data_IF_870736674873
#
_entry.id   IF_870736674873
#
_cell.length_a   1.000
_cell.length_b   1.000
_cell.length_c   1.000
_cell.angle_alpha   90.00
_cell.angle_beta   90.00
_cell.angle_gamma   90.00
#
_symmetry.space_group_name_H-M   'P 1'
#
loop_
_entity.id
_entity.type
_entity.pdbx_description
1 polymer ?
#
# COMPACT_ATOMS: atom_id res chain seq x y z
N UNK A 1 16.47 -3.30 -21.42
CA UNK A 1 15.57 -2.09 -21.83
C UNK A 1 16.45 -1.06 -21.39
N UNK A 2 16.53 -0.30 -22.38
CA UNK A 2 17.38 0.98 -23.07
C UNK A 2 17.49 1.88 -22.12
N UNK A 3 18.23 2.54 -21.86
CA UNK A 3 18.81 4.23 -21.03
C UNK A 3 18.19 5.36 -21.16
N UNK A 4 17.35 5.29 -22.57
CA UNK A 4 16.41 6.24 -23.46
C UNK A 4 15.14 6.30 -22.66
N UNK A 5 14.50 5.43 -22.41
CA UNK A 5 13.21 5.17 -21.35
C UNK A 5 13.17 5.85 -20.23
N UNK A 6 14.31 5.69 -19.32
CA UNK A 6 14.58 5.93 -18.52
C UNK A 6 14.73 7.97 -18.03
N UNK A 7 15.31 8.54 -19.34
CA UNK A 7 15.68 9.62 -19.39
C UNK A 7 13.95 10.27 -19.81
N UNK A 8 13.03 10.24 -20.99
CA UNK A 8 12.17 10.94 -20.77
C UNK A 8 11.31 10.53 -19.40
N UNK A 9 10.87 9.68 -18.35
CA UNK A 9 10.11 9.43 -17.65
C UNK A 9 10.59 10.81 -16.58
N UNK A 10 12.11 10.17 -16.24
CA UNK A 10 12.36 10.48 -15.03
C UNK A 10 13.02 12.05 -15.10
N UNK A 11 12.92 12.94 -16.43
CA UNK A 11 13.08 14.11 -16.50
C UNK A 11 12.16 14.93 -16.50
N UNK A 12 10.68 14.58 -16.47
CA UNK A 12 9.39 14.85 -16.48
C UNK A 12 9.31 15.12 -14.64
N UNK A 13 9.82 13.97 -14.41
CA UNK A 13 10.05 14.13 -12.36
C UNK A 13 11.41 15.27 -11.86
N UNK A 14 12.07 14.92 -12.41
CA UNK A 14 13.18 16.11 -11.95
C UNK A 14 13.77 16.61 -12.93
N UNK A 15 13.84 17.63 -13.02
CA UNK A 15 13.88 19.38 -14.00
C UNK A 15 15.28 19.23 -13.91
N UNK A 16 16.43 18.79 -13.21
CA UNK A 16 18.18 18.95 -13.49
C UNK A 16 19.24 18.60 -12.02
N UNK A 17 18.77 18.81 -10.90
CA UNK A 17 18.84 17.91 -9.72
C UNK A 17 18.68 16.75 -8.92
N UNK A 18 18.26 15.48 -10.09
CA UNK A 18 18.32 14.35 -9.76
C UNK A 18 19.40 13.45 -9.44
N UNK A 19 20.00 12.93 -8.80
CA UNK A 19 20.85 11.65 -8.39
C UNK A 19 20.30 10.41 -8.41
N UNK A 20 20.50 9.43 -9.47
CA UNK A 20 20.09 8.07 -9.54
C UNK A 20 21.05 7.12 -9.65
N UNK A 21 20.80 5.80 -9.85
CA UNK A 21 22.14 4.68 -10.07
C UNK A 21 21.17 3.46 -9.70
N UNK A 22 21.88 2.37 -9.81
CA UNK A 22 21.87 1.26 -9.49
C UNK A 22 23.14 0.54 -8.48
N UNK A 23 22.04 -0.08 -7.45
CA UNK A 23 23.32 -0.54 -6.31
C UNK A 23 22.93 -2.56 -6.75
N UNK A 24 24.29 -3.21 -6.74
CA UNK A 24 24.21 -4.35 -6.71
C UNK A 24 24.03 -4.90 -4.75
N UNK A 25 22.31 -5.82 -5.17
CA UNK A 25 22.95 -6.36 -3.88
C UNK A 25 22.09 -8.23 -4.10
N UNK A 26 22.05 -8.96 -2.90
CA UNK A 26 22.00 -10.18 -3.31
C UNK A 26 20.52 -10.25 -3.21
N UNK A 27 20.20 -11.33 -4.23
CA UNK A 27 18.73 -11.78 -4.15
C UNK A 27 18.34 -12.67 -3.01
N UNK A 28 19.18 -13.53 -2.28
CA UNK A 28 19.02 -13.70 -0.82
C UNK A 28 19.89 -13.30 -0.07
N UNK A 29 20.09 -12.76 0.61
CA UNK A 29 20.82 -11.81 1.76
C UNK A 29 21.17 -13.21 2.54
N UNK A 30 20.67 -14.06 3.08
CA UNK A 30 21.83 -15.00 3.47
C UNK A 30 22.90 -16.00 2.63
N UNK A 31 22.47 -15.55 1.58
CA UNK A 31 23.79 -15.99 0.78
C UNK A 31 24.41 -15.26 -0.12
N UNK A 32 24.85 -14.03 0.51
CA UNK A 32 25.85 -13.05 -0.28
C UNK A 32 26.47 -13.27 -1.44
N UNK A 33 26.94 -14.47 -1.79
CA UNK A 33 27.70 -14.84 -2.90
C UNK A 33 26.84 -15.19 -3.90
N UNK A 34 25.32 -15.65 -3.85
CA UNK A 34 24.58 -15.96 -4.56
C UNK A 34 24.08 -15.47 -6.05
N UNK A 35 23.13 -15.59 -6.77
CA UNK A 35 22.41 -14.24 -7.59
C UNK A 35 22.33 -12.92 -7.13
N UNK A 36 22.77 -12.16 -7.98
CA UNK A 36 22.74 -10.71 -7.88
C UNK A 36 21.62 -9.59 -8.51
N UNK A 37 20.93 -9.08 -7.83
CA UNK A 37 19.58 -7.88 -8.20
C UNK A 37 20.50 -7.20 -8.80
N UNK A 38 19.96 -5.63 -9.53
CA UNK A 38 20.41 -4.61 -9.48
C UNK A 38 18.96 -3.55 -8.60
N UNK A 39 19.24 -2.95 -7.94
CA UNK A 39 18.06 -1.77 -7.21
C UNK A 39 18.27 -0.66 -7.89
N UNK A 40 17.11 -0.13 -8.58
CA UNK A 40 17.60 1.70 -9.19
C UNK A 40 16.67 2.18 -7.93
N UNK A 41 17.67 3.09 -8.05
CA UNK A 41 17.36 4.17 -7.37
C UNK A 41 17.26 5.84 -7.74
N UNK A 42 16.88 6.69 -7.03
CA UNK A 42 16.58 8.03 -7.28
C UNK A 42 16.10 8.85 -6.69
N UNK A 43 16.37 10.10 -6.86
CA UNK A 43 15.96 11.52 -5.97
C UNK A 43 17.03 12.43 -5.63
N UNK A 44 16.20 13.09 -4.96
CA UNK A 44 17.64 14.61 -4.73
C UNK A 44 17.89 14.13 -3.75
N UNK A 45 19.13 14.12 -3.88
CA UNK A 45 20.14 13.07 -2.58
C UNK A 45 20.92 14.53 -2.00
N UNK A 46 21.23 15.46 -3.29
CA UNK A 46 22.77 16.64 -2.44
C UNK A 46 21.88 17.90 -2.53
N UNK A 47 21.16 18.35 -1.37
CA UNK A 47 20.82 19.27 -1.06
C UNK A 47 20.34 19.16 0.66
N UNK A 48 19.95 20.75 0.92
CA UNK A 48 20.35 20.79 2.24
C UNK A 48 21.63 20.98 3.01
N UNK A 49 21.52 21.69 3.97
CA UNK A 49 22.99 21.77 5.00
C UNK A 49 23.29 20.74 6.41
N UNK A 50 22.75 19.45 5.88
CA UNK A 50 23.07 18.90 6.83
C UNK A 50 21.84 18.23 7.90
N UNK A 51 21.80 19.12 8.24
CA UNK A 51 21.01 19.39 9.90
C UNK A 51 19.50 18.49 9.62
N UNK A 52 18.91 18.49 8.55
CA UNK A 52 17.73 17.19 8.34
C UNK A 52 18.34 15.57 8.17
N UNK A 53 17.94 14.34 8.56
CA UNK A 53 18.16 13.22 8.85
C UNK A 53 17.70 13.49 6.89
N UNK A 54 17.77 12.43 5.74
CA UNK A 54 17.49 12.31 4.70
C UNK A 54 16.53 11.22 4.98
N UNK A 55 15.28 11.50 4.11
CA UNK A 55 13.90 10.77 4.02
C UNK A 55 14.17 9.37 2.53
N UNK A 56 14.17 8.49 3.36
CA UNK A 56 13.81 7.20 2.02
C UNK A 56 12.32 7.03 2.15
N UNK A 57 11.49 6.91 0.86
CA UNK A 57 10.25 6.87 0.45
C UNK A 57 10.47 5.49 0.33
N UNK A 58 9.12 4.74 1.06
CA UNK A 58 9.12 3.41 0.85
C UNK A 58 7.14 3.42 0.00
N UNK A 59 7.04 2.88 -1.15
CA UNK A 59 6.03 3.36 -1.29
C UNK A 59 5.70 1.81 -1.70
N UNK A 60 3.88 2.19 -1.45
CA UNK A 60 2.31 1.11 -1.40
C UNK A 60 2.96 0.06 -2.83
N UNK A 61 1.60 -0.77 -2.76
CA UNK A 61 1.52 -1.99 -3.60
C UNK A 61 0.94 -3.32 -2.93
N UNK A 62 1.69 -3.90 -2.72
CA UNK A 62 3.06 -4.24 -3.28
C UNK A 62 3.42 -4.44 -4.88
N UNK A 63 4.77 -4.00 -5.30
CA UNK A 63 4.67 -4.57 -6.76
C UNK A 63 5.03 -3.46 -7.70
N UNK A 64 4.28 -2.44 -7.30
CA UNK A 64 4.59 -1.20 -7.83
C UNK A 64 5.98 -0.60 -7.69
N UNK A 65 6.16 0.19 -9.14
CA UNK A 65 7.34 0.91 -9.25
C UNK A 65 7.17 1.93 -8.13
N UNK A 66 8.32 2.76 -7.71
CA UNK A 66 8.39 4.03 -6.55
C UNK A 66 8.07 5.77 -7.82
N UNK A 67 8.16 5.38 -8.92
CA UNK A 67 8.07 6.67 -9.44
C UNK A 67 6.78 6.75 -9.63
N UNK A 68 5.75 6.56 -9.59
CA UNK A 68 4.21 6.48 -9.38
C UNK A 68 3.98 7.71 -8.24
N UNK A 69 4.72 7.53 -7.60
CA UNK A 69 4.77 8.35 -6.22
C UNK A 69 5.37 9.60 -5.69
N UNK A 70 6.61 9.67 -6.82
CA UNK A 70 7.63 10.30 -6.47
C UNK A 70 7.05 11.90 -6.68
N UNK A 71 6.65 12.36 -7.45
CA UNK A 71 5.84 13.52 -7.98
C UNK A 71 4.94 13.94 -6.83
N UNK A 72 4.23 13.19 -6.06
CA UNK A 72 3.27 13.37 -5.19
C UNK A 72 3.79 13.72 -4.00
N UNK A 73 4.77 12.59 -3.36
CA UNK A 73 6.21 13.23 -2.31
C UNK A 73 6.44 14.43 -2.62
N UNK A 74 7.35 14.77 -3.60
CA UNK A 74 8.26 15.80 -3.95
C UNK A 74 7.46 16.95 -3.32
N UNK A 75 6.04 16.95 -4.00
CA UNK A 75 5.08 18.01 -3.75
C UNK A 75 4.78 18.48 -2.64
N UNK A 76 5.39 17.71 -1.63
CA UNK A 76 5.18 17.78 0.08
C UNK A 76 6.22 17.89 0.46
N UNK A 77 7.24 17.28 0.51
CA UNK A 77 9.03 17.70 1.09
C UNK A 77 9.36 18.70 0.72
N UNK A 78 9.67 19.22 1.90
CA UNK A 78 10.61 20.60 1.73
C UNK A 78 11.72 20.61 0.75
N UNK A 79 12.18 21.39 0.11
CA UNK A 79 12.78 21.45 -1.37
C UNK A 79 13.98 21.54 -0.42
N UNK A 80 14.85 21.71 0.75
CA UNK A 80 16.01 21.15 1.21
C UNK A 80 16.14 19.76 2.23
N UNK A 81 15.31 19.15 1.92
CA UNK A 81 15.52 17.77 2.88
C UNK A 81 15.87 17.00 1.44
N UNK A 82 17.15 16.25 1.59
CA UNK A 82 17.06 15.36 0.87
C UNK A 82 16.01 13.98 0.88
N UNK A 83 15.98 13.41 -0.34
CA UNK A 83 14.78 12.11 -0.72
C UNK A 83 15.35 11.55 -1.34
N UNK A 84 15.52 9.90 -1.09
CA UNK A 84 15.61 8.88 -2.06
C UNK A 84 14.45 7.90 -2.09
N UNK A 85 14.27 7.91 -3.24
CA UNK A 85 13.35 6.73 -3.92
C UNK A 85 14.01 5.58 -3.94
N UNK A 86 13.21 4.28 -4.46
CA UNK A 86 14.01 3.17 -5.17
C UNK A 86 12.86 2.19 -5.10
N UNK A 87 13.18 1.75 -6.61
CA UNK A 87 12.13 0.77 -6.97
C UNK A 87 12.71 -0.03 -6.39
N UNK A 88 11.51 -0.90 -5.56
CA UNK A 88 11.76 -2.76 -4.45
C UNK A 88 12.25 -3.67 -5.74
N UNK A 89 12.92 -4.24 -5.00
CA UNK A 89 13.12 -6.14 -5.90
C UNK A 89 12.06 -6.40 -6.21
N UNK A 90 11.91 -6.62 -7.67
CA UNK A 90 10.91 -7.05 -8.54
C UNK A 90 10.11 -6.24 -9.18
N UNK A 91 10.15 -4.78 -8.44
CA UNK A 91 9.49 -3.36 -9.36
C UNK A 91 10.07 -2.91 -10.04
N UNK A 92 9.30 -2.17 -11.04
CA UNK A 92 9.89 -0.85 -12.32
C UNK A 92 11.56 -1.26 -12.96
N UNK A 93 12.08 -0.46 -12.87
CA UNK A 93 13.58 -0.92 -13.46
C UNK A 93 14.87 -1.79 -12.74
N UNK A 94 14.30 -1.76 -11.33
CA UNK A 94 15.03 -3.36 -10.24
C UNK A 94 15.01 -4.13 -10.91
N UNK A 95 15.76 -5.54 -11.15
CA UNK A 95 16.04 -6.63 -10.95
C UNK A 95 14.74 -6.83 -11.18
N UNK A 96 13.78 -7.64 -12.44
CA UNK A 96 12.23 -8.26 -12.13
C UNK A 96 12.22 -9.56 -11.71
N UNK A 97 10.70 -9.55 -11.10
CA UNK A 97 10.71 -10.45 -10.05
C UNK A 97 10.47 -11.88 -10.86
N UNK A 98 11.18 -13.21 -10.46
CA UNK A 98 11.45 -14.43 -11.31
C UNK A 98 10.23 -15.01 -11.62
N UNK A 99 10.54 -15.04 -13.09
CA UNK A 99 9.19 -16.04 -13.49
C UNK A 99 9.22 -17.43 -13.37
N UNK A 100 8.20 -18.20 -12.57
CA UNK A 100 7.73 -19.10 -11.84
C UNK A 100 7.42 -19.68 -12.77
N UNK A 101 8.17 -20.98 -13.16
CA UNK A 101 7.68 -21.83 -14.30
C UNK A 101 7.09 -23.26 -13.30
N UNK A 102 7.39 -23.59 -12.58
CA UNK A 102 6.78 -24.99 -11.87
C UNK A 102 6.88 -24.64 -10.07
N UNK A 103 5.77 -25.05 -9.55
CA UNK A 103 5.40 -24.99 -8.26
C UNK A 103 6.88 -24.95 -6.95
N UNK A 104 7.87 -25.98 -7.68
CA UNK A 104 8.98 -26.44 -6.60
C UNK A 104 9.46 -24.85 -7.01
N UNK A 105 9.81 -24.14 -7.76
CA UNK A 105 10.26 -22.37 -7.35
C UNK A 105 9.26 -21.13 -6.53
N UNK A 106 8.15 -21.63 -6.19
CA UNK A 106 7.91 -20.88 -5.02
C UNK A 106 8.30 -20.05 -4.30
N UNK A 107 9.36 -20.64 -3.31
CA UNK A 107 10.30 -20.62 -2.37
C UNK A 107 11.41 -19.23 -2.65
N UNK A 108 10.87 -19.11 -3.77
CA UNK A 108 12.44 -17.59 -4.39
C UNK A 108 11.31 -16.37 -3.81
N UNK A 109 10.01 -16.59 -3.68
CA UNK A 109 9.25 -15.38 -3.46
C UNK A 109 9.83 -14.72 -2.00
N UNK A 110 10.07 -15.64 -1.02
CA UNK A 110 10.64 -15.46 0.15
C UNK A 110 11.47 -14.33 0.35
N UNK A 111 12.38 -14.14 -0.48
CA UNK A 111 13.35 -13.06 -0.96
C UNK A 111 12.85 -11.77 -1.51
N UNK A 112 11.42 -11.76 -1.89
CA UNK A 112 11.32 -10.58 -2.55
C UNK A 112 10.30 -9.67 -1.28
N UNK A 113 10.24 -10.31 -0.19
CA UNK A 113 9.45 -10.06 1.24
C UNK A 113 10.19 -8.78 1.57
N UNK A 114 9.29 -7.99 2.49
CA UNK A 114 9.68 -7.00 3.18
C UNK A 114 11.27 -6.73 3.86
N UNK A 115 11.44 -8.10 4.45
CA UNK A 115 12.84 -8.37 5.21
C UNK A 115 13.74 -8.33 4.03
N UNK A 116 13.83 -8.61 3.16
CA UNK A 116 14.68 -8.59 2.20
C UNK A 116 14.45 -7.06 1.60
N UNK A 117 13.65 -6.29 1.50
CA UNK A 117 13.68 -5.00 1.10
C UNK A 117 14.28 -3.83 2.31
N UNK A 118 14.26 -4.58 3.49
CA UNK A 118 14.71 -3.63 4.71
C UNK A 118 16.05 -4.13 4.48
N UNK A 119 16.82 -4.92 4.05
CA UNK A 119 18.20 -4.63 3.69
C UNK A 119 18.79 -4.28 2.51
N UNK A 120 18.01 -4.15 1.33
CA UNK A 120 18.36 -3.48 0.57
C UNK A 120 18.17 -1.84 1.08
N UNK A 121 17.01 -1.11 1.86
CA UNK A 121 17.24 0.35 2.29
C UNK A 121 18.50 0.13 2.98
N UNK A 122 18.87 -0.62 4.02
CA UNK A 122 20.37 -0.24 4.91
C UNK A 122 21.42 0.00 3.92
N UNK A 123 21.50 -1.02 2.52
CA UNK A 123 22.47 -0.92 1.45
C UNK A 123 22.90 0.53 1.11
N UNK A 124 21.06 0.72 0.65
CA UNK A 124 21.30 2.00 -0.10
C UNK A 124 21.55 3.14 1.08
N UNK A 125 20.86 3.27 2.51
CA UNK A 125 21.38 4.12 3.64
C UNK A 125 23.08 3.79 3.71
N UNK A 126 23.73 3.01 3.34
CA UNK A 126 25.32 3.20 3.51
C UNK A 126 25.96 3.52 2.33
N UNK A 127 25.35 3.10 0.83
CA UNK A 127 26.19 3.36 -0.01
C UNK A 127 25.67 4.85 -0.69
N UNK A 128 24.30 5.18 -0.76
CA UNK A 128 24.17 6.17 -1.52
C UNK A 128 23.93 7.94 -0.44
N UNK A 129 23.60 7.36 0.47
CA UNK A 129 23.15 8.22 1.84
C UNK A 129 24.68 8.24 3.03
N UNK A 130 25.39 7.84 2.45
CA UNK A 130 26.82 8.00 3.39
C UNK A 130 26.63 7.91 4.89
N UNK A 131 25.19 6.60 4.95
CA UNK A 131 25.32 5.62 6.58
C UNK A 131 25.11 7.22 7.37
N UNK A 132 24.27 8.19 6.69
CA UNK A 132 23.29 8.63 7.93
C UNK A 132 22.70 8.25 8.73
N UNK A 133 22.10 8.54 9.81
CA UNK A 133 20.48 7.91 9.98
C UNK A 133 19.39 8.57 9.03
N UNK A 134 18.28 8.01 8.78
CA UNK A 134 17.71 8.11 8.04
C UNK A 134 16.06 8.43 8.56
N UNK A 135 15.48 9.08 7.81
CA UNK A 135 13.54 9.14 8.33
C UNK A 135 13.49 8.14 7.30
N UNK A 136 12.49 7.33 7.85
CA UNK A 136 12.08 6.64 7.08
C UNK A 136 10.27 7.20 6.96
N UNK A 137 9.70 6.70 5.86
CA UNK A 137 8.49 7.49 5.10
C UNK A 137 7.59 6.16 4.42
N UNK A 138 6.93 5.22 5.02
CA UNK A 138 6.67 3.92 4.27
C UNK A 138 4.83 4.02 4.26
N UNK A 139 4.10 3.91 2.80
CA UNK A 139 3.13 4.51 2.40
C UNK A 139 2.37 3.01 2.19
N UNK A 140 1.24 2.51 2.52
CA UNK A 140 0.53 1.30 2.79
C UNK A 140 1.89 -0.02 2.76
N UNK A 141 1.15 -0.36 1.76
CA UNK A 141 2.89 -2.07 2.29
C UNK A 141 4.18 -1.24 2.42
N UNK A 142 4.61 -0.34 1.82
CA UNK A 142 5.76 0.32 2.32
C UNK A 142 5.59 0.62 3.89
N UNK A 143 4.42 0.67 4.58
CA UNK A 143 4.69 0.80 5.92
C UNK A 143 5.34 -0.02 6.94
N UNK A 144 4.78 -1.62 6.27
CA UNK A 144 5.11 -2.72 6.64
C UNK A 144 6.10 -2.79 6.51
N UNK A 145 7.11 -2.31 5.25
CA UNK A 145 8.96 -2.83 4.93
C UNK A 145 9.03 -1.64 6.21
N UNK A 146 9.16 -0.80 6.11
CA UNK A 146 9.42 0.36 7.51
C UNK A 146 9.27 -0.40 8.98
N UNK A 147 8.02 -0.70 9.51
CA UNK A 147 8.54 -1.95 10.56
C UNK A 147 9.20 -3.08 10.16
N UNK A 148 9.46 -3.63 9.38
CA UNK A 148 10.53 -4.43 8.98
C UNK A 148 11.97 -3.66 9.20
N UNK A 149 11.95 -2.89 8.83
CA UNK A 149 13.33 -1.94 9.22
C UNK A 149 13.48 -1.42 10.18
N UNK A 150 12.46 -1.20 11.38
CA UNK A 150 12.69 -0.68 12.42
C UNK A 150 12.93 -1.80 13.33
N UNK A 151 12.40 -3.12 13.46
CA UNK A 151 13.36 -4.32 13.72
C UNK A 151 14.20 -4.68 13.74
N UNK A 152 15.12 -4.21 12.58
CA UNK A 152 16.56 -4.74 12.46
C UNK A 152 17.15 -3.71 12.65
N UNK A 153 16.73 -2.13 12.30
CA UNK A 153 17.79 -1.38 12.17
C UNK A 153 17.17 0.18 12.96
N UNK A 154 16.80 -0.03 14.23
CA UNK A 154 16.43 0.89 14.97
C UNK A 154 17.38 1.75 14.68
N UNK A 155 18.58 1.62 15.47
CA UNK A 155 20.02 2.36 15.54
C UNK A 155 20.13 3.34 14.24
N UNK A 156 19.66 3.03 13.09
CA UNK A 156 19.96 3.89 11.94
C UNK A 156 18.54 4.88 11.47
N UNK A 157 17.99 4.53 12.53
CA UNK A 157 16.36 5.38 12.07
C UNK A 157 17.00 6.41 12.90
N UNK A 158 16.34 8.00 12.78
CA UNK A 158 16.04 9.19 12.71
C UNK A 158 14.49 9.42 13.33
N UNK A 159 13.53 9.07 12.34
CA UNK A 159 12.03 8.65 12.27
C UNK A 159 11.76 8.01 11.53
N UNK A 160 9.92 6.83 12.09
CA UNK A 160 9.36 6.31 11.44
C UNK A 160 8.39 6.82 11.04
N UNK A 161 7.33 7.28 9.61
CA UNK A 161 6.15 7.49 9.54
C UNK A 161 5.81 6.53 8.37
N UNK A 162 4.45 5.87 9.44
CA UNK A 162 3.58 4.59 8.72
C UNK A 162 2.61 5.21 8.03
N UNK A 163 1.93 5.44 6.78
CA UNK A 163 0.99 5.56 5.85
C UNK A 163 -0.31 4.65 6.05
N UNK A 164 -1.33 4.19 6.33
CA UNK A 164 -2.05 3.64 6.10
C UNK A 164 -2.10 2.28 5.85
N UNK A 165 -1.35 1.67 6.10
CA UNK A 165 -1.44 0.40 6.62
C UNK A 165 -0.75 -0.36 7.89
N UNK A 166 -0.98 -0.13 8.71
CA UNK A 166 -0.02 0.43 10.14
C UNK A 166 -0.18 -0.43 10.87
N UNK A 167 -0.89 -2.18 10.92
CA UNK A 167 -1.29 -3.15 12.12
C UNK A 167 -0.90 -4.33 11.77
N UNK A 168 -0.24 -5.04 10.95
CA UNK A 168 -0.16 -6.55 10.85
C UNK A 168 0.87 -7.15 9.64
N UNK A 169 0.98 -8.37 10.27
CA UNK A 169 2.29 -9.13 10.84
C UNK A 169 1.76 -10.44 10.09
N UNK A 170 0.72 -11.14 9.79
CA UNK A 170 -0.05 -12.03 9.75
C UNK A 170 -0.82 -11.63 8.50
N UNK A 171 -0.30 -11.85 7.40
CA UNK A 171 -0.83 -11.70 6.10
C UNK A 171 -2.61 -12.50 5.89
N UNK A 172 -2.95 -14.13 6.72
CA UNK A 172 -3.83 -14.22 6.58
C UNK A 172 -4.58 -13.80 7.57
N UNK A 173 -4.49 -13.21 9.17
CA UNK A 173 -5.46 -12.22 9.53
C UNK A 173 -5.44 -11.19 9.17
N UNK A 174 -4.61 -10.47 8.46
CA UNK A 174 -5.17 -9.16 7.68
C UNK A 174 -6.24 -9.42 6.34
N UNK A 175 -6.30 -10.53 5.45
CA UNK A 175 -6.99 -11.05 4.65
C UNK A 175 -8.41 -10.95 5.63
N UNK A 176 -8.39 -11.95 6.67
CA UNK A 176 -9.32 -11.92 7.06
C UNK A 176 -10.08 -10.68 7.98
N UNK A 177 -9.84 -9.78 8.12
CA UNK A 177 -9.70 -8.82 8.82
C UNK A 177 -10.51 -8.05 7.32
N UNK A 178 -9.52 -7.56 6.33
CA UNK A 178 -10.17 -6.80 5.22
C UNK A 178 -11.29 -7.86 4.24
N UNK A 179 -11.45 -9.11 4.35
CA UNK A 179 -12.94 -9.41 4.15
C UNK A 179 -13.88 -9.15 5.49
N UNK A 180 -13.65 -9.00 6.10
CA UNK A 180 -14.58 -9.02 7.38
C UNK A 180 -14.80 -7.14 7.19
N UNK A 181 -14.33 -6.46 7.14
CA UNK A 181 -14.72 -5.19 6.97
C UNK A 181 -15.18 -4.61 5.38
N UNK A 182 -14.62 -5.15 4.61
CA UNK A 182 -15.28 -4.83 2.97
C UNK A 182 -16.80 -5.54 2.82
N UNK A 183 -17.07 -6.50 3.57
CA UNK A 183 -18.38 -7.01 3.70
C UNK A 183 -19.14 -6.35 4.05
N UNK A 184 -18.65 -5.88 5.26
CA UNK A 184 -19.67 -4.74 6.06
C UNK A 184 -19.54 -3.39 5.42
N UNK A 185 -18.81 -2.65 4.82
CA UNK A 185 -18.42 -1.42 4.32
C UNK A 185 -19.75 -1.98 2.92
N UNK A 186 -19.71 -2.49 2.38
CA UNK A 186 -20.54 -3.21 1.14
C UNK A 186 -21.81 -3.47 1.69
N UNK A 187 -22.24 -3.92 2.90
CA UNK A 187 -23.95 -4.07 3.38
C UNK A 187 -24.18 -2.29 3.82
N UNK A 188 -23.22 -1.52 4.08
CA UNK A 188 -23.62 -0.67 4.64
C UNK A 188 -23.86 0.57 3.41
N UNK A 189 -22.59 0.08 2.38
CA UNK A 189 -23.11 0.61 1.09
C UNK A 189 -24.21 0.69 0.50
N UNK A 190 -24.50 -0.50 0.06
CA UNK A 190 -25.89 -1.00 -0.54
C UNK A 190 -27.25 -0.74 0.54
N UNK A 191 -26.84 -0.41 1.97
CA UNK A 191 -28.12 -0.18 2.10
C UNK A 191 -28.39 1.25 2.34
N UNK A 192 -27.40 2.33 1.55
CA UNK A 192 -27.92 3.40 1.19
C UNK A 192 -28.26 4.23 0.24
N UNK A 193 -27.65 3.11 -1.38
CA UNK A 193 -28.09 2.95 -2.60
C UNK A 193 -28.74 0.90 -2.74
N UNK A 194 -29.58 1.24 -2.24
CA UNK A 194 -30.50 -0.57 -2.80
C UNK A 194 -29.48 -0.56 -4.26
N UNK A 195 -30.57 0.07 -5.41
CA UNK A 195 -30.23 -0.31 -7.04
C UNK A 195 -29.05 -0.10 -7.48
N UNK A 196 -27.60 0.13 -6.45
CA UNK A 196 -26.54 -0.31 -7.10
C UNK A 196 -26.07 -1.67 -6.66
N UNK A 197 -26.69 -2.58 -5.92
CA UNK A 197 -26.74 -4.08 -6.12
C UNK A 197 -26.84 -4.10 -7.23
N UNK A 198 -27.96 -4.34 -7.76
CA UNK A 198 -28.15 -4.79 -9.18
C UNK A 198 -27.14 -4.36 -10.32
N UNK A 199 -26.54 -2.85 -10.30
CA UNK A 199 -25.60 -3.01 -11.15
C UNK A 199 -24.34 -2.65 -11.08
N UNK A 200 -24.02 -3.39 -10.31
CA UNK A 200 -22.96 -4.57 -9.22
C UNK A 200 -22.98 -5.66 -10.01
N UNK A 201 -24.20 -6.55 -9.64
CA UNK A 201 -24.50 -7.83 -10.40
C UNK A 201 -24.47 -7.85 -11.83
N UNK A 202 -25.13 -6.76 -12.40
CA UNK A 202 -24.81 -6.53 -14.22
C UNK A 202 -23.47 -6.76 -14.36
N UNK A 203 -22.45 -5.52 -14.13
CA UNK A 203 -21.61 -5.87 -14.38
C UNK A 203 -20.12 -6.85 -14.31
N UNK A 204 -20.88 -7.74 -13.48
CA UNK A 204 -19.99 -8.87 -13.08
C UNK A 204 -20.42 -10.02 -14.33
N UNK A 205 -21.42 -10.53 -14.90
CA UNK A 205 -21.93 -10.40 -15.80
C UNK A 205 -20.82 -10.63 -17.21
N UNK A 206 -19.75 -9.33 -16.90
CA UNK A 206 -19.65 -9.17 -18.22
C UNK A 206 -17.78 -9.53 -17.82
N UNK A 207 -17.40 -9.47 -16.71
CA UNK A 207 -16.18 -10.39 -16.45
C UNK A 207 -15.73 -11.68 -17.37
N UNK A 208 -14.73 -11.28 -17.63
CA UNK A 208 -14.61 -12.63 -18.98
C UNK A 208 -14.63 -12.12 -20.63
N UNK A 209 -15.49 -11.27 -20.82
CA UNK A 209 -15.68 -10.61 -22.17
C UNK A 209 -14.72 -9.12 -22.48
N UNK A 210 -14.10 -9.71 -23.95
CA UNK A 210 -13.09 -8.86 -24.50
C UNK A 210 -13.40 -7.52 -24.67
N UNK A 211 -12.45 -6.70 -23.56
CA UNK A 211 -12.71 -5.09 -23.70
C UNK A 211 -11.17 -4.44 -24.07
N UNK A 212 -11.16 -3.95 -25.48
CA UNK A 212 -10.11 -3.09 -26.00
C UNK A 212 -9.96 -1.76 -25.38
N UNK A 213 -9.26 -0.85 -25.05
CA UNK A 213 -8.41 0.34 -24.58
C UNK A 213 -7.53 0.36 -24.66
N UNK A 214 -6.71 1.80 -25.11
CA UNK A 214 -5.62 2.65 -25.02
C UNK A 214 -4.59 1.54 -25.89
N UNK A 215 -5.11 1.02 -27.10
CA UNK A 215 -4.20 0.45 -27.89
C UNK A 215 -3.96 -1.55 -27.79
N UNK A 216 -4.44 -1.69 -26.64
CA UNK A 216 -4.67 -3.44 -26.21
C UNK A 216 -6.01 -3.47 -26.68
N UNK A 217 -6.05 -5.45 -26.37
CA UNK A 217 -7.73 -5.71 -26.03
C UNK A 217 -7.25 -7.38 -25.34
N UNK A 218 -8.56 -7.40 -24.18
CA UNK A 218 -8.56 -8.77 -23.80
C UNK A 218 -9.99 -8.84 -22.57
N UNK A 219 -10.04 -9.91 -22.65
CA UNK A 219 -10.66 -9.73 -20.77
C UNK A 219 -10.54 -9.18 -19.68
N UNK A 220 -9.19 -9.17 -19.05
CA UNK A 220 -8.37 -8.67 -18.50
C UNK A 220 -8.22 -7.26 -18.33
N UNK A 221 -8.13 -7.00 -19.45
CA UNK A 221 -8.93 -4.77 -19.33
C UNK A 221 -9.75 -4.77 -19.29
N UNK A 222 -10.87 -5.73 -19.51
CA UNK A 222 -12.15 -5.31 -18.67
C UNK A 222 -12.35 -5.31 -17.56
N UNK A 223 -11.35 -6.35 -16.96
CA UNK A 223 -11.59 -6.79 -15.30
C UNK A 223 -10.59 -5.07 -14.66
N UNK A 224 -9.51 -4.99 -15.10
CA UNK A 224 -8.89 -4.04 -14.97
C UNK A 224 -9.38 -2.62 -15.08
N UNK A 225 -10.64 -2.41 -15.81
CA UNK A 225 -10.92 -1.31 -16.09
C UNK A 225 -12.60 -0.78 -15.03
N UNK A 226 -13.30 -1.97 -14.86
CA UNK A 226 -13.89 -2.20 -13.71
C UNK A 226 -13.81 -1.99 -12.17
N UNK A 227 -12.47 -2.20 -12.01
CA UNK A 227 -11.93 -1.83 -10.99
C UNK A 227 -11.42 -0.61 -10.50
N UNK A 228 -10.24 -0.09 -11.48
CA UNK A 228 -10.67 1.50 -11.61
C UNK A 228 -11.82 2.65 -11.18
N UNK A 229 -12.82 1.89 -11.56
CA UNK A 229 -13.96 2.17 -11.71
C UNK A 229 -14.53 2.27 -10.47
N UNK A 230 -14.44 0.89 -9.68
CA UNK A 230 -15.48 1.16 -8.37
C UNK A 230 -14.19 0.93 -7.00
N UNK A 231 -12.83 0.63 -7.22
CA UNK A 231 -12.09 1.03 -6.14
C UNK A 231 -12.18 2.34 -5.94
N UNK A 232 -11.63 2.45 -4.63
CA UNK A 232 -10.85 3.83 -3.81
C UNK A 232 -11.64 5.29 -4.31
N UNK A 233 -13.51 4.90 -4.50
CA UNK A 233 -14.47 5.80 -4.35
C UNK A 233 -13.82 7.35 -3.43
N UNK A 234 -13.63 8.18 -3.91
CA UNK A 234 -13.39 9.88 -3.09
C UNK A 234 -14.58 9.31 -2.17
N UNK A 235 -15.94 9.31 -2.17
CA UNK A 235 -16.85 8.83 -1.15
C UNK A 235 -18.07 7.89 -1.50
N UNK A 236 -18.92 7.70 -0.69
CA UNK A 236 -20.14 6.52 -1.36
C UNK A 236 -21.08 7.17 -1.99
N UNK A 237 -21.28 9.05 -2.28
CA UNK A 237 -21.74 9.14 -3.10
C UNK A 237 -21.30 9.45 -4.75
N UNK A 238 -19.88 10.05 -4.61
CA UNK A 238 -19.04 9.41 -5.30
C UNK A 238 -19.22 7.97 -6.57
N UNK A 239 -19.09 6.98 -5.34
CA UNK A 239 -19.15 5.34 -5.86
C UNK A 239 -20.39 4.94 -6.97
N UNK A 240 -21.13 6.04 -6.08
CA UNK A 240 -22.89 5.66 -6.11
C UNK A 240 -23.19 6.81 -8.07
N UNK A 241 -22.31 8.03 -7.69
CA UNK A 241 -22.24 8.73 -9.21
C UNK A 241 -21.92 7.98 -10.02
N UNK A 242 -20.72 6.98 -10.03
CA UNK A 242 -19.71 6.54 -11.01
C UNK A 242 -20.42 5.58 -11.63
N UNK A 243 -21.12 4.63 -10.48
CA UNK A 243 -21.81 3.38 -11.23
C UNK A 243 -23.27 3.74 -11.90
N UNK A 244 -23.87 4.71 -11.14
CA UNK A 244 -25.31 5.12 -11.83
C UNK A 244 -25.09 5.61 -13.51
N UNK A 245 -23.70 6.22 -13.89
CA UNK A 245 -23.63 6.96 -15.10
C UNK A 245 -22.89 5.79 -16.31
N UNK A 246 -22.21 4.76 -15.44
CA UNK A 246 -22.05 3.22 -15.97
C UNK A 246 -23.08 2.56 -16.54
N UNK A 247 -23.64 2.20 -15.76
CA UNK A 247 -25.17 0.99 -15.79
C UNK A 247 -27.03 2.34 -16.80
N UNK A 248 -26.87 2.32 -17.15
CA UNK A 248 -28.07 3.38 -17.84
C UNK A 248 -29.15 1.93 -18.59
N UNK A 249 -30.06 2.36 -17.97
CA UNK A 249 -31.38 1.20 -18.13
C UNK A 249 -30.69 -0.22 -18.27
N UNK A 250 -29.94 -0.90 -17.70
CA UNK A 250 -29.16 -1.94 -17.80
C UNK A 250 -28.36 -2.16 -18.79
N UNK A 251 -28.07 -1.37 -19.48
CA UNK A 251 -26.84 -1.48 -20.09
C UNK A 251 -25.38 -0.87 -19.46
N UNK A 252 -24.37 -1.40 -20.26
CA UNK A 252 -22.73 -0.51 -19.56
C UNK A 252 -22.82 0.82 -20.96
N UNK A 253 -22.64 2.04 -20.35
CA UNK A 253 -22.39 3.15 -21.18
C UNK A 253 -20.51 2.74 -21.28
N UNK A 254 -20.23 2.08 -22.53
CA UNK A 254 -18.85 1.77 -22.66
C UNK A 254 -17.83 3.34 -23.00
N UNK A 255 -19.20 3.99 -23.55
CA UNK A 255 -18.05 5.21 -23.74
C UNK A 255 -17.63 6.20 -22.22
N UNK A 256 -18.66 6.24 -21.51
CA UNK A 256 -18.49 6.53 -20.35
C UNK A 256 -17.18 6.09 -19.49
N UNK A 257 -17.16 4.47 -19.32
CA UNK A 257 -16.16 3.94 -19.22
C UNK A 257 -14.50 3.94 -20.14
N UNK A 258 -14.76 4.22 -21.25
CA UNK A 258 -13.74 4.95 -22.10
C UNK A 258 -13.15 6.26 -21.51
N UNK A 259 -14.27 7.11 -21.07
CA UNK A 259 -13.71 8.38 -20.68
C UNK A 259 -13.07 8.72 -19.60
N UNK A 260 -13.55 7.97 -18.54
CA UNK A 260 -13.20 7.45 -17.18
C UNK A 260 -11.77 7.14 -16.79
N UNK A 261 -11.87 6.12 -18.14
CA UNK A 261 -10.49 5.58 -17.79
C UNK A 261 -9.39 6.56 -18.47
N UNK A 262 -9.67 7.23 -19.22
CA UNK A 262 -8.97 8.46 -20.13
C UNK A 262 -8.40 9.64 -19.28
N UNK A 263 -9.43 10.17 -18.30
CA UNK A 263 -9.21 11.12 -17.34
C UNK A 263 -8.57 10.60 -15.93
N UNK A 264 -8.88 9.49 -16.10
CA UNK A 264 -8.06 8.55 -14.86
C UNK A 264 -6.45 8.35 -15.52
N UNK A 265 -6.59 8.89 -16.45
CA UNK A 265 -5.08 8.28 -17.44
C UNK A 265 -4.45 7.00 -17.30
N UNK A 266 -5.24 5.76 -17.46
CA UNK A 266 -4.76 4.36 -16.80
C UNK A 266 -3.79 3.82 -17.81
N UNK A 267 -2.62 3.36 -17.90
CA UNK A 267 -1.93 2.63 -18.65
C UNK A 267 -2.00 1.75 -18.44
N UNK A 268 -2.60 1.01 -20.13
CA UNK A 268 -2.63 -0.45 -20.04
C UNK A 268 -1.97 -1.35 -20.87
N UNK A 269 -0.86 -0.55 -21.58
CA UNK A 269 0.61 -1.05 -22.00
C UNK A 269 1.26 -2.51 -20.50
N UNK A 270 1.18 -1.07 -19.43
CA UNK A 270 1.97 -2.34 -19.03
C UNK A 270 1.30 -3.71 -18.18
N UNK A 271 1.68 -4.75 -18.71
CA UNK A 271 0.73 -5.59 -17.82
C UNK A 271 1.77 -6.06 -17.00
N UNK A 272 1.17 -5.62 -15.90
CA UNK A 272 1.82 -5.76 -14.49
C UNK A 272 1.36 -7.25 -13.94
N UNK A 273 1.54 -8.00 -13.66
CA UNK A 273 1.07 -8.97 -12.91
C UNK A 273 0.31 -9.02 -11.89
N UNK A 274 -0.46 -8.06 -11.91
CA UNK A 274 -1.22 -8.20 -10.89
C UNK A 274 -2.69 -9.47 -10.89
N UNK A 275 -2.42 -9.62 -9.54
CA UNK A 275 -3.74 -10.29 -9.06
C UNK A 275 -5.06 -10.10 -10.03
N UNK A 276 -5.97 -11.07 -11.05
CA UNK A 276 -6.65 -10.78 -11.92
C UNK A 276 -7.96 -10.30 -11.06
N UNK A 277 -8.52 -8.98 -11.51
CA UNK A 277 -9.68 -8.37 -10.64
C UNK A 277 -11.21 -9.24 -10.50
N UNK A 278 -10.93 -10.20 -11.30
CA UNK A 278 -11.88 -11.47 -10.88
C UNK A 278 -12.17 -12.43 -9.55
N UNK A 279 -10.75 -12.07 -8.87
CA UNK A 279 -10.26 -11.79 -7.51
C UNK A 279 -11.10 -11.31 -6.75
N UNK A 280 -11.08 -9.83 -7.33
CA UNK A 280 -11.74 -8.27 -6.78
C UNK A 280 -13.13 -8.15 -6.95
N UNK A 281 -13.72 -8.51 -7.74
CA UNK A 281 -15.10 -8.50 -7.65
C UNK A 281 -15.82 -9.92 -6.99
N UNK A 282 -15.09 -11.18 -7.34
CA UNK A 282 -15.47 -11.99 -6.00
C UNK A 282 -15.08 -11.21 -4.82
N UNK A 283 -14.44 -10.59 -4.49
CA UNK A 283 -14.28 -9.94 -2.96
C UNK A 283 -15.22 -8.50 -2.63
N UNK A 284 -15.99 -8.11 -3.85
CA UNK A 284 -17.06 -6.89 -3.69
C UNK A 284 -18.57 -7.98 -3.43
N UNK A 285 -18.71 -9.14 -4.14
CA UNK A 285 -19.64 -9.81 -4.11
C UNK A 285 -19.86 -11.49 -2.93
N UNK A 286 -18.76 -10.96 -1.91
CA UNK A 286 -18.73 -11.51 -0.93
C UNK A 286 -19.96 -11.25 -0.37
N UNK A 287 -20.42 -10.10 -0.37
CA UNK A 287 -22.20 -9.83 0.08
C UNK A 287 -23.45 -10.60 -0.13
N UNK A 288 -23.42 -11.62 -0.33
CA UNK A 288 -24.95 -12.44 -0.23
C UNK A 288 -25.00 -13.71 -0.67
N UNK A 289 -25.09 -14.86 0.08
CA UNK A 289 -25.97 -15.95 -0.26
C UNK A 289 -24.78 -17.25 -0.42
N UNK A 290 -25.27 -18.25 -1.03
CA UNK A 290 -24.64 -19.45 -1.09
C UNK A 290 -23.08 -19.62 -1.27
N UNK A 291 -22.74 -18.63 -1.89
CA UNK A 291 -21.03 -18.55 -2.17
C UNK A 291 -20.31 -18.29 -0.98
N UNK A 292 -20.85 -17.32 -0.09
CA UNK A 292 -20.04 -17.20 1.25
C UNK A 292 -19.63 -18.55 1.17
N UNK A 293 -19.87 -19.68 1.56
CA UNK A 293 -19.85 -21.58 1.48
C UNK A 293 -18.84 -21.39 0.35
N UNK A 294 -18.90 -21.20 -0.90
CA UNK A 294 -17.65 -21.52 -1.96
C UNK A 294 -16.75 -20.50 -1.24
N UNK A 295 -15.92 -19.67 -1.45
CA UNK A 295 -15.74 -19.35 -1.19
C UNK A 295 -14.67 -19.62 0.42
N UNK A 296 -15.56 -19.85 1.35
CA UNK A 296 -14.86 -20.23 2.52
C UNK A 296 -14.44 -21.64 2.04
N UNK A 297 -15.02 -22.93 1.36
CA UNK A 297 -14.37 -23.93 0.74
C UNK A 297 -12.80 -23.71 0.34
N UNK A 298 -13.01 -22.53 -1.09
CA UNK A 298 -11.48 -22.22 -1.73
C UNK A 298 -10.54 -22.16 -0.43
N UNK A 299 -10.69 -20.49 0.40
CA UNK A 299 -10.12 -21.12 1.34
C UNK A 299 -9.31 -21.79 2.23
N UNK A 300 -10.85 -23.12 3.01
CA UNK A 300 -10.18 -23.64 3.45
C UNK A 300 -9.48 -25.29 2.50
N UNK A 301 -9.48 -25.21 1.44
CA UNK A 301 -9.07 -26.00 0.25
C UNK A 301 -7.29 -25.75 0.77
N UNK A 302 -7.06 -24.13 0.19
CA UNK A 302 -6.22 -23.38 0.62
C UNK A 302 -5.08 -23.79 1.87
N UNK A 303 -6.12 -24.35 3.27
CA UNK A 303 -5.38 -24.56 4.49
C UNK A 303 -5.42 -23.17 5.28
N UNK A 304 -6.48 -22.51 5.03
CA UNK A 304 -6.51 -21.05 5.66
C UNK A 304 -8.01 -21.22 6.95
N UNK A 305 -7.72 -21.36 7.59
CA UNK A 305 -8.80 -21.36 8.78
C UNK A 305 -9.57 -20.69 9.24
N UNK A 306 -10.87 -20.94 9.21
CA UNK A 306 -11.74 -19.38 8.69
C UNK A 306 -12.95 -19.58 10.18
N UNK A 307 -12.83 -18.52 10.80
CA UNK A 307 -14.15 -18.69 12.25
C UNK A 307 -15.55 -19.05 11.95
N UNK A 308 -15.70 -20.01 13.05
CA UNK A 308 -17.11 -20.75 13.06
C UNK A 308 -18.49 -19.80 13.12
N UNK A 309 -18.24 -18.52 13.54
CA UNK A 309 -19.33 -17.70 13.46
C UNK A 309 -19.84 -16.83 12.54
N UNK A 310 -21.21 -17.51 12.03
CA UNK A 310 -21.94 -16.12 11.43
C UNK A 310 -22.42 -15.21 12.01
N UNK A 311 -22.32 -14.02 11.46
CA UNK A 311 -22.40 -13.05 12.21
C UNK A 311 -23.85 -12.48 11.77
N UNK A 312 -24.70 -11.93 12.77
CA UNK A 312 -25.51 -11.41 12.76
C UNK A 312 -25.82 -9.92 11.80
N UNK A 313 -26.45 -9.83 10.57
CA UNK A 313 -25.52 -8.40 10.05
C UNK A 313 -27.23 -7.41 10.22
N UNK A 314 -27.52 -7.36 11.35
CA UNK A 314 -28.56 -6.97 12.15
C UNK A 314 -28.48 -5.92 12.82
N UNK A 315 -26.30 -6.06 13.46
CA UNK A 315 -25.72 -6.12 14.97
C UNK A 315 -25.49 -4.27 14.27
N UNK A 316 -25.57 -4.41 13.21
CA UNK A 316 -24.21 -3.01 12.56
C UNK A 316 -25.53 -1.60 12.17
N UNK A 317 -25.93 -0.80 13.30
CA UNK A 317 -26.69 0.53 13.25
C UNK A 317 -25.73 1.94 13.06
N UNK A 318 -24.35 1.61 13.12
CA UNK A 318 -23.74 2.40 13.00
C UNK A 318 -23.29 3.21 11.64
N UNK A 319 -23.89 4.18 11.47
CA UNK A 319 -23.51 4.97 10.09
C UNK A 319 -22.41 5.44 9.48
N UNK A 320 -21.20 4.92 10.34
CA UNK A 320 -20.26 5.49 10.44
C UNK A 320 -19.19 4.29 10.60
N UNK A 321 -18.58 4.79 8.92
CA UNK A 321 -17.48 3.45 8.29
C UNK A 321 -16.12 3.28 9.09
N UNK A 322 -16.21 4.74 10.12
CA UNK A 322 -14.80 4.06 11.34
C UNK A 322 -14.99 2.66 12.34
N UNK A 323 -16.57 2.71 12.31
CA UNK A 323 -16.97 1.56 14.03
C UNK A 323 -16.68 -0.18 13.11
N UNK A 324 -16.81 -0.22 11.98
CA UNK A 324 -17.49 -1.77 11.46
C UNK A 324 -16.14 -2.70 11.62
N UNK A 325 -15.74 -3.02 12.96
CA UNK A 325 -14.73 -3.64 13.22
C UNK A 325 -15.09 -5.19 14.60
N UNK A 326 -14.15 -6.01 14.36
CA UNK A 326 -14.29 -6.79 15.88
C UNK A 326 -14.09 -6.43 16.74
N UNK A 327 -15.16 -6.83 18.00
CA UNK A 327 -15.67 -6.67 19.09
C UNK A 327 -14.07 -5.83 19.69
N UNK A 328 -14.19 -4.80 20.28
CA UNK A 328 -13.04 -4.10 20.69
C UNK A 328 -11.56 -4.81 21.42
N UNK A 329 -12.23 -5.72 21.87
CA UNK A 329 -11.90 -6.94 22.64
C UNK A 329 -10.72 -8.05 22.01
N UNK A 330 -10.99 -8.35 20.86
CA UNK A 330 -10.45 -9.19 19.63
C UNK A 330 -9.43 -8.63 18.88
N UNK A 331 -10.01 -6.92 18.82
CA UNK A 331 -8.86 -5.74 18.35
C UNK A 331 -7.07 -5.93 19.41
N UNK A 332 -8.01 -5.39 20.33
CA UNK A 332 -7.03 -5.43 21.89
C UNK A 332 -5.80 -6.56 22.10
N UNK A 333 -6.62 -7.62 21.68
CA UNK A 333 -5.85 -9.30 22.00
C UNK A 333 -4.87 -9.36 20.83
N UNK A 334 -5.85 -9.14 19.65
CA UNK A 334 -4.34 -8.76 18.42
C UNK A 334 -3.65 -8.03 18.27
N UNK A 335 -4.13 -7.15 18.61
CA UNK A 335 -2.74 -6.40 18.68
C UNK A 335 -1.62 -6.28 20.20
N UNK A 336 -2.21 -7.41 21.38
CA UNK A 336 -1.43 -7.71 22.07
C UNK A 336 -0.50 -8.58 22.18
N UNK A 337 -0.64 -9.16 20.99
CA UNK A 337 0.09 -10.92 20.60
C UNK A 337 0.77 -10.16 19.09
N UNK A 338 0.78 -9.15 18.46
CA UNK A 338 1.38 -9.03 17.19
C UNK A 338 2.64 -8.80 17.59
N UNK A 339 3.86 -9.15 17.04
CA UNK A 339 5.11 -8.60 16.83
C UNK A 339 5.11 -7.49 16.25
N UNK A 340 4.31 -6.52 15.68
CA UNK A 340 4.23 -5.10 15.66
C UNK A 340 4.40 -4.24 16.74
N UNK A 341 3.36 -4.61 18.08
CA UNK A 341 3.17 -3.99 19.26
C UNK A 341 4.25 -4.25 19.78
N UNK A 342 4.99 -5.89 19.78
CA UNK A 342 6.25 -5.98 20.25
C UNK A 342 7.14 -5.06 20.20
N UNK A 343 7.35 -5.26 18.77
CA UNK A 343 8.46 -4.04 17.98
C UNK A 343 8.30 -2.47 18.33
N UNK A 344 7.22 -1.64 18.26
CA UNK A 344 6.56 -1.07 18.96
C UNK A 344 7.14 -0.56 20.80
N UNK A 345 6.84 -1.48 21.25
CA UNK A 345 6.95 -1.97 22.82
C UNK A 345 9.03 -1.85 23.13
N UNK A 346 9.43 -2.54 22.38
CA UNK A 346 10.94 -2.88 22.16
C UNK A 346 11.85 -2.15 21.78
N UNK A 347 11.35 -1.59 20.64
CA UNK A 347 12.05 -0.14 20.34
C UNK A 347 11.69 1.17 21.37
N UNK A 348 12.76 1.79 21.90
CA UNK A 348 12.22 2.97 22.57
C UNK A 348 12.94 4.00 22.15
N UNK A 349 12.74 5.01 22.14
CA UNK A 349 13.62 6.44 21.79
C UNK A 349 13.70 6.86 20.26
N UNK A 350 12.90 6.15 19.40
CA UNK A 350 12.58 6.89 18.04
C UNK A 350 11.33 7.29 17.50
N UNK A 351 10.90 8.52 17.63
CA UNK A 351 9.72 9.44 17.29
C UNK A 351 9.44 8.11 16.37
N UNK A 352 8.04 7.88 16.18
CA UNK A 352 7.62 6.89 15.15
C UNK A 352 6.01 7.63 15.27
N UNK A 353 5.69 7.85 13.75
CA UNK A 353 4.47 8.32 13.41
C UNK A 353 3.42 8.03 12.45
N UNK A 354 2.15 7.40 13.08
CA UNK A 354 1.32 6.44 12.29
C UNK A 354 -0.02 7.16 11.81
N UNK A 355 -0.30 7.52 9.96
CA UNK A 355 -1.33 8.46 9.85
C UNK A 355 -2.29 7.14 8.99
N UNK A 356 -3.45 7.81 9.84
CA UNK A 356 -4.78 6.93 9.04
C UNK A 356 -5.08 8.08 8.02
N UNK A 357 -5.56 7.53 7.05
CA UNK A 357 -6.17 8.14 6.09
C UNK A 357 -8.17 8.52 6.12
N UNK A 358 -8.65 9.42 5.76
CA UNK A 358 -9.86 10.04 5.99
C UNK A 358 -10.62 8.43 5.43
N UNK A 359 -10.49 8.30 4.57
CA UNK A 359 -10.79 7.04 3.56
C UNK A 359 -10.16 5.61 3.70
N UNK A 360 -9.24 5.80 4.81
CA UNK A 360 -8.78 4.13 4.79
C UNK A 360 -9.99 3.06 5.58
N UNK A 361 -10.23 2.20 5.09
CA UNK A 361 -11.11 1.37 5.38
C UNK A 361 -10.66 0.04 5.84
N UNK A 362 -9.26 -0.08 5.26
CA UNK A 362 -8.47 -1.21 5.73
C UNK A 362 -8.23 -1.39 7.10
N UNK A 363 -8.04 -0.37 7.92
CA UNK A 363 -8.03 -0.61 9.78
C UNK A 363 -8.78 0.57 10.25
N UNK A 364 -9.27 -0.27 11.07
CA UNK A 364 -10.60 0.75 12.29
C UNK A 364 -9.99 1.92 12.84
N UNK A 365 -10.43 3.34 13.36
CA UNK A 365 -10.62 4.09 14.25
C UNK A 365 -10.10 3.72 15.37
N UNK A 366 -11.02 2.48 15.82
CA UNK A 366 -10.92 1.99 17.54
C UNK A 366 -9.71 1.18 17.54
N UNK A 367 -8.77 0.57 16.14
CA UNK A 367 -7.84 -0.19 16.20
C UNK A 367 -6.58 0.54 16.61
N UNK A 368 -6.64 1.94 16.09
CA UNK A 368 -5.81 3.28 15.83
C UNK A 368 -5.52 3.53 17.66
N UNK A 369 -6.64 3.58 18.02
CA UNK A 369 -7.00 4.42 19.52
C UNK A 369 -6.38 2.95 20.74
N UNK A 370 -7.17 1.70 20.21
CA UNK A 370 -6.49 0.78 20.69
C UNK A 370 -4.97 0.39 20.65
N UNK A 371 -4.39 0.64 19.83
CA UNK A 371 -3.03 0.84 20.03
C UNK A 371 -2.33 1.81 20.58
N UNK A 372 -2.56 3.06 20.71
CA UNK A 372 -2.36 4.37 21.36
C UNK A 372 -2.43 3.76 22.73
N UNK A 373 -3.33 3.59 22.94
CA UNK A 373 -3.45 2.65 24.94
C UNK A 373 -2.62 1.10 25.12
N UNK A 374 -2.11 0.90 24.13
CA UNK A 374 -1.48 -0.57 24.52
C UNK A 374 -0.12 0.10 24.49
N UNK A 375 0.33 1.10 23.67
CA UNK A 375 1.83 1.46 23.91
C UNK A 375 1.51 2.65 24.72
N UNK A 376 1.44 3.50 25.50
CA UNK A 376 1.02 4.20 26.38
C UNK A 376 1.76 5.51 25.40
N UNK A 377 2.81 6.36 26.12
CA UNK A 377 3.23 7.88 25.74
C UNK A 377 4.44 7.27 25.29
N UNK A 378 4.45 6.21 24.68
CA UNK A 378 5.94 6.11 24.12
C UNK A 378 5.73 6.91 22.82
N UNK A 379 6.92 7.15 22.10
CA UNK A 379 7.25 7.96 20.45
C UNK A 379 6.06 7.76 19.39
N UNK A 380 4.97 7.05 19.65
CA UNK A 380 4.22 6.55 18.66
C UNK A 380 2.86 7.88 19.01
N UNK A 381 3.43 8.28 17.51
CA UNK A 381 2.28 9.54 17.41
C UNK A 381 1.19 8.87 16.33
N UNK A 382 0.28 9.00 16.64
CA UNK A 382 -1.03 8.55 15.75
C UNK A 382 -2.06 9.84 15.67
N UNK A 383 -2.19 9.49 14.27
CA UNK A 383 -3.19 11.18 13.40
C UNK A 383 -4.04 10.25 12.59
N UNK A 384 -5.29 10.83 12.59
CA UNK A 384 -6.46 11.23 11.77
C UNK A 384 -5.72 12.11 10.39
N UNK A 385 -5.73 11.17 9.03
CA UNK A 385 -5.84 13.06 8.17
C UNK A 385 -7.12 13.32 7.72
N UNK A 386 -6.99 14.35 7.10
CA UNK A 386 -7.97 15.26 6.44
C UNK A 386 -8.28 14.36 5.59
N UNK A 387 -6.98 13.89 4.58
CA UNK A 387 -7.45 13.40 3.37
C UNK A 387 -7.43 12.15 3.36
N UNK A 388 -7.34 11.76 1.77
CA UNK A 388 -7.74 10.02 1.43
C UNK A 388 -6.36 10.11 1.64
N UNK A 389 -6.15 8.40 2.10
CA UNK A 389 -5.10 7.26 2.20
C UNK A 389 -3.81 7.65 1.05
N UNK A 390 -4.23 8.07 -0.20
CA UNK A 390 -3.55 8.36 -1.45
C UNK A 390 -2.82 9.78 -1.19
N UNK A 391 -3.32 10.55 -0.43
CA UNK A 391 -2.65 12.21 -0.46
C UNK A 391 -2.48 12.75 0.58
N UNK A 392 -2.27 11.88 1.83
CA UNK A 392 -1.81 12.38 3.08
C UNK A 392 -0.34 12.45 3.04
N UNK A 393 0.32 11.67 2.00
CA UNK A 393 1.60 11.89 1.78
C UNK A 393 2.20 13.55 0.89
N UNK A 394 0.44 14.61 0.91
CA UNK A 394 0.81 15.88 0.03
C UNK A 394 0.48 16.99 1.39
N UNK A 395 0.15 16.00 3.19
CA UNK A 395 -0.08 17.04 4.06
C UNK A 395 0.87 17.74 4.34
N UNK A 396 1.00 18.61 4.64
CA UNK A 396 2.66 19.54 5.35
C UNK A 396 2.96 19.12 6.20
N UNK A 397 1.69 18.30 7.41
CA UNK A 397 1.73 17.65 8.81
C UNK A 397 2.72 16.66 8.95
N UNK A 398 2.81 15.80 8.11
CA UNK A 398 3.74 14.63 7.50
C UNK A 398 5.07 14.85 7.49
N UNK A 399 5.48 15.83 6.89
CA UNK A 399 6.69 16.84 6.47
C UNK A 399 7.09 17.57 7.53
N UNK A 400 6.10 18.28 8.77
CA UNK A 400 6.25 18.87 9.43
C UNK A 400 6.72 18.16 10.83
N UNK A 401 6.29 17.29 11.11
CA UNK A 401 6.86 16.00 11.64
C UNK A 401 8.17 15.37 11.57
N UNK A 402 8.51 15.28 10.18
CA UNK A 402 9.88 15.17 9.60
C UNK A 402 10.74 15.91 9.93
N UNK A 403 10.71 17.21 10.14
CA UNK A 403 11.30 18.02 10.22
C UNK A 403 11.28 18.61 11.12
N UNK A 404 10.52 18.64 12.96
CA UNK A 404 10.31 18.40 13.97
C UNK A 404 11.29 17.60 14.76
N UNK A 405 10.92 16.25 14.34
CA UNK A 405 11.76 15.37 14.86
C UNK A 405 13.54 15.27 14.80
N UNK A 406 14.41 16.72 15.80
CA UNK A 406 15.20 16.74 15.99
C UNK A 406 16.25 16.85 15.32
N UNK A 407 17.60 18.13 14.77
CA UNK A 407 17.64 18.24 13.69
C UNK A 407 19.17 16.88 13.48
N UNK A 408 19.20 16.46 12.55
CA UNK A 408 20.68 15.26 12.34
C UNK A 408 21.57 15.08 13.51
N UNK A 409 21.09 13.82 14.41
CA UNK A 409 22.77 13.78 15.35
C UNK A 409 23.50 13.47 13.88
N UNK A 410 24.08 14.06 13.43
CA UNK A 410 25.35 13.90 12.99
C UNK A 410 26.48 13.38 14.22
N UNK A 411 27.09 12.73 14.53
CA UNK A 411 28.39 13.14 15.73
C UNK A 411 29.23 13.70 14.63
N UNK A 412 29.38 15.15 14.95
CA UNK A 412 30.50 15.84 14.79
C UNK A 412 31.78 14.97 15.23
N UNK A 413 32.56 14.10 14.31
CA UNK A 413 33.88 14.18 14.58
C UNK A 413 34.60 14.34 13.96
N UNK A 414 35.90 15.24 14.25
CA UNK A 414 36.65 16.23 15.13
C UNK A 414 37.06 17.32 13.42
#
# INVERSE_FOLDING_TARGET
MSDDRYKTEFSSIFDKDSDSGFIEVPEDWSNPSGKRLKIFYYGRLKVGDGRIAPVIFVNGGPGLASGVWAKKVLKGVPENIPVLFFDQRGTGYSSPYPEVKNPKQYHVGQFYGASSISEDIEYLRKEVLGGAKVNVVGHSYGAKIAYSYLRKYSENLNSLHAISFALHEDPQKLMEYRYRGLQIASESYFKRFPEDRDIVRNLRKLIGHDFCFGGGCGSYLLDKAIKNLVLFPESWSDLHGRLSKLMVKGKVDWAYLREFLAEQKVDFRHNSNEVSPSEFLDFFEITGGDRVELARKRLLERGFKLPSETIDPYALESTDQRNIWPEESRLKEYLKTSDLARTLKEVSGIPIYIYKGASDSIVPMKAFESMQGLLGSKTVSIEVASRSHFDIIEESKVWDAVVSVGRCIRSIRP
#
